data_IF_557658624474
#
_entry.id   IF_557658624474
#
_cell.length_a   1.000
_cell.length_b   1.000
_cell.length_c   1.000
_cell.angle_alpha   90.00
_cell.angle_beta   90.00
_cell.angle_gamma   90.00
#
_symmetry.space_group_name_H-M   'P 1'
#
loop_
_entity.id
_entity.type
_entity.pdbx_description
1 polymer ?
#
# COMPACT_ATOMS: atom_id res chain seq x y z
N UNK A 1 7.47 10.80 -25.33
CA UNK A 1 6.93 10.13 -24.94
C UNK A 1 6.97 8.18 -25.24
N UNK A 2 6.91 7.74 -24.42
CA UNK A 2 7.08 6.62 -24.54
C UNK A 2 5.32 5.52 -23.81
N UNK A 3 4.51 5.02 -24.74
CA UNK A 3 3.86 4.07 -24.38
C UNK A 3 4.35 2.64 -24.19
N UNK A 4 3.63 2.39 -22.70
CA UNK A 4 3.71 0.65 -22.40
C UNK A 4 2.68 -0.12 -22.10
N UNK A 5 2.19 -1.04 -22.56
CA UNK A 5 1.02 -2.39 -22.59
C UNK A 5 1.46 -3.59 -22.45
N UNK A 6 1.44 -3.91 -21.50
CA UNK A 6 1.05 -5.15 -21.32
C UNK A 6 0.02 -6.19 -20.78
N UNK A 7 -0.06 -7.35 -21.07
CA UNK A 7 -0.87 -8.82 -20.66
C UNK A 7 -1.44 -9.08 -19.98
N UNK A 8 -0.87 -9.10 -18.63
CA UNK A 8 -0.49 -9.40 -17.33
C UNK A 8 -1.54 -8.92 -15.96
N UNK A 9 -2.23 -7.80 -16.47
CA UNK A 9 -3.66 -7.26 -15.63
C UNK A 9 -4.65 -6.87 -17.10
N UNK A 10 -5.87 -6.94 -16.07
CA UNK A 10 -6.88 -6.27 -16.98
C UNK A 10 -7.20 -5.17 -17.83
N UNK A 11 -5.88 -3.91 -16.99
CA UNK A 11 -5.95 -2.73 -17.27
C UNK A 11 -4.58 -2.47 -18.28
N UNK A 12 -4.08 -3.99 -18.95
CA UNK A 12 -2.86 -3.78 -19.43
C UNK A 12 -1.57 -2.84 -19.30
N UNK A 13 -1.53 -3.35 -18.00
CA UNK A 13 -0.34 -2.32 -17.15
C UNK A 13 0.43 -3.91 -15.94
N UNK A 14 1.68 -3.49 -16.05
CA UNK A 14 2.54 -4.45 -14.83
C UNK A 14 1.84 -4.44 -13.94
N UNK A 15 1.79 -5.82 -13.44
CA UNK A 15 1.01 -5.98 -11.99
C UNK A 15 1.77 -5.16 -10.83
N UNK A 16 3.36 -5.19 -10.56
CA UNK A 16 3.46 -4.10 -9.74
C UNK A 16 2.99 -2.75 -9.44
N UNK A 17 3.00 -2.15 -10.74
CA UNK A 17 2.32 -0.51 -10.35
C UNK A 17 0.65 -0.89 -10.48
N UNK A 18 0.17 -1.73 -11.00
CA UNK A 18 -1.22 -2.08 -11.01
C UNK A 18 -1.72 -2.06 -9.67
N UNK A 19 -1.27 -3.40 -8.71
CA UNK A 19 -1.14 -3.26 -7.27
C UNK A 19 -1.02 -2.23 -6.56
N UNK A 20 -0.15 -1.80 -6.93
CA UNK A 20 0.44 -0.21 -6.18
C UNK A 20 -0.93 0.50 -6.03
N UNK A 21 -1.58 1.18 -7.35
CA UNK A 21 -2.22 2.25 -7.52
C UNK A 21 -3.56 1.38 -7.14
N UNK A 22 -3.73 0.03 -7.21
CA UNK A 22 -5.45 -0.12 -6.62
C UNK A 22 -4.76 0.09 -4.67
N UNK A 23 -3.82 -0.76 -4.19
CA UNK A 23 -4.14 -0.59 -2.78
C UNK A 23 -3.62 1.46 -2.21
N UNK A 24 -3.23 2.00 -3.02
CA UNK A 24 -3.22 3.24 -2.48
C UNK A 24 -4.71 3.79 -2.77
N UNK A 25 -5.24 3.77 -3.53
CA UNK A 25 -6.72 3.85 -3.51
C UNK A 25 -7.86 2.98 -2.85
N UNK A 26 -7.26 2.21 -2.54
CA UNK A 26 -8.26 1.29 -0.84
C UNK A 26 -7.70 2.09 -0.21
N UNK A 27 -6.75 2.46 0.04
CA UNK A 27 -5.97 3.19 1.41
C UNK A 27 -6.97 4.30 1.57
N UNK A 28 -7.01 5.22 0.43
CA UNK A 28 -7.68 6.73 0.70
C UNK A 28 -9.07 6.46 0.45
N UNK A 29 -9.69 5.10 0.07
CA UNK A 29 -11.02 4.79 0.73
C UNK A 29 -11.68 4.49 1.40
N UNK A 30 -10.81 3.80 2.51
CA UNK A 30 -10.75 3.38 3.83
C UNK A 30 -10.78 4.57 4.77
N UNK A 31 -10.10 5.81 4.69
CA UNK A 31 -10.10 7.02 5.47
C UNK A 31 -10.97 7.74 4.74
N UNK A 32 -11.40 7.92 3.72
CA UNK A 32 -12.40 8.86 3.28
C UNK A 32 -13.80 8.37 3.72
N UNK A 33 -14.12 6.90 3.72
CA UNK A 33 -15.06 6.01 4.65
C UNK A 33 -15.56 5.75 6.15
N UNK A 34 -14.29 6.59 6.76
CA UNK A 34 -14.45 5.82 7.98
C UNK A 34 -14.11 4.23 8.19
N UNK A 35 -13.70 3.75 7.44
CA UNK A 35 -13.20 2.49 8.04
C UNK A 35 -12.60 2.48 8.94
N UNK A 36 -11.30 3.12 8.69
CA UNK A 36 -10.32 3.20 9.29
C UNK A 36 -9.76 5.04 9.59
N UNK A 37 -10.36 4.97 11.19
CA UNK A 37 -11.23 6.64 11.05
C UNK A 37 -9.63 7.54 11.72
N UNK A 38 -9.15 6.74 12.22
CA UNK A 38 -7.48 7.55 12.30
C UNK A 38 -6.61 7.79 11.57
N UNK A 39 -6.76 7.43 10.11
CA UNK A 39 -5.71 7.35 8.85
C UNK A 39 -5.61 9.14 8.67
N UNK A 40 -4.68 9.69 8.15
CA UNK A 40 -4.38 10.99 7.56
C UNK A 40 -4.35 11.29 5.97
N UNK A 41 -4.22 12.14 5.39
CA UNK A 41 -4.39 11.66 3.87
C UNK A 41 -2.83 11.40 2.99
N UNK A 42 -1.83 11.74 3.91
CA UNK A 42 -0.55 11.44 3.34
C UNK A 42 -0.61 9.88 3.21
N UNK A 43 0.45 9.30 1.95
CA UNK A 43 0.72 7.76 2.25
C UNK A 43 1.13 6.82 1.34
N UNK A 44 1.90 6.31 1.25
CA UNK A 44 3.02 5.83 0.22
C UNK A 44 3.01 4.64 -0.17
N UNK A 45 2.33 3.84 -0.88
CA UNK A 45 2.65 2.18 -1.45
C UNK A 45 4.07 1.88 -2.56
N UNK A 46 4.35 1.02 -2.07
CA UNK A 46 5.02 -0.12 -2.84
C UNK A 46 5.24 -1.31 -2.92
N UNK A 47 5.30 -2.05 -4.04
CA UNK A 47 4.69 -3.29 -3.90
C UNK A 47 5.83 -4.24 -5.17
N UNK A 48 6.59 -5.19 -4.46
CA UNK A 48 7.88 -5.95 -5.32
C UNK A 48 6.71 -7.48 -5.70
N UNK A 49 7.09 -7.89 -7.15
CA UNK A 49 6.28 -8.91 -7.45
C UNK A 49 7.88 -9.55 -8.01
N UNK A 50 7.33 -11.41 -7.59
CA UNK A 50 8.50 -12.35 -8.11
C UNK A 50 7.90 -12.71 -9.56
N UNK A 51 8.90 -12.86 -10.43
CA UNK A 51 8.26 -13.23 -11.64
C UNK A 51 9.43 -14.44 -12.06
N UNK A 52 8.86 -15.00 -12.85
CA UNK A 52 9.08 -16.58 -13.33
C UNK A 52 8.75 -16.15 -15.01
N UNK A 53 9.87 -16.80 -15.62
CA UNK A 53 9.75 -16.48 -17.38
C UNK A 53 8.75 -15.30 -18.02
N UNK A 54 8.95 -13.93 -17.58
CA UNK A 54 8.58 -12.87 -17.54
C UNK A 54 6.53 -13.13 -17.11
N UNK A 55 6.27 -14.22 -16.21
CA UNK A 55 5.23 -14.15 -15.56
C UNK A 55 5.42 -13.86 -14.05
N UNK A 56 4.17 -12.60 -14.01
CA UNK A 56 4.05 -12.97 -12.09
C UNK A 56 3.53 -14.15 -11.55
N UNK A 57 4.48 -15.01 -10.29
CA UNK A 57 3.82 -15.85 -9.61
C UNK A 57 3.65 -15.52 -8.15
N UNK A 58 3.95 -14.84 -7.63
CA UNK A 58 3.94 -14.26 -6.36
C UNK A 58 4.19 -12.83 -5.76
N UNK A 59 3.50 -11.99 -4.96
CA UNK A 59 3.91 -10.88 -4.53
C UNK A 59 5.09 -11.14 -3.13
N UNK A 60 6.07 -10.45 -3.10
CA UNK A 60 7.43 -10.30 -2.62
C UNK A 60 6.99 -9.76 -1.13
N UNK A 61 7.40 -8.80 -1.49
CA UNK A 61 7.19 -7.34 -0.36
C UNK A 61 6.04 -6.41 -0.90
N UNK A 62 5.57 -6.04 -0.25
CA UNK A 62 4.30 -5.04 -0.03
C UNK A 62 5.05 -3.82 1.21
N UNK A 63 5.31 -2.33 0.85
CA UNK A 63 5.42 -1.97 1.91
C UNK A 63 4.41 -0.57 1.91
N UNK A 64 3.88 -0.33 2.94
CA UNK A 64 3.13 0.64 3.09
C UNK A 64 3.28 1.81 3.62
N UNK A 65 3.15 3.17 4.05
CA UNK A 65 3.35 4.34 4.79
C UNK A 65 2.02 5.32 5.12
N UNK A 66 1.48 5.11 6.07
CA UNK A 66 0.35 6.02 5.93
C UNK A 66 0.31 7.01 7.18
N UNK A 67 0.19 8.12 7.04
CA UNK A 67 -0.20 9.50 8.02
C UNK A 67 -0.99 9.20 9.00
N UNK A 68 -1.17 9.02 10.25
CA UNK A 68 -2.05 8.97 11.39
C UNK A 68 -1.99 9.68 12.32
N UNK A 69 -2.88 9.59 13.25
CA UNK A 69 -3.18 10.05 14.42
C UNK A 69 -2.04 9.83 15.55
N UNK A 70 -2.04 10.87 16.37
CA UNK A 70 -1.13 10.73 17.25
C UNK A 70 -1.41 9.45 18.41
N UNK A 71 -2.38 9.03 18.67
CA UNK A 71 -2.81 8.17 19.43
C UNK A 71 -2.63 6.97 19.46
N UNK A 72 -2.68 6.81 17.90
CA UNK A 72 -2.83 5.37 17.39
C UNK A 72 -1.57 3.84 17.59
N UNK A 73 -2.08 2.96 18.36
CA UNK A 73 -0.94 2.12 18.53
C UNK A 73 -0.91 1.79 16.87
N UNK A 74 0.47 1.18 17.07
CA UNK A 74 1.04 1.05 15.88
C UNK A 74 1.08 -0.68 15.58
N UNK A 75 1.09 -1.39 16.48
CA UNK A 75 0.41 -2.89 16.57
C UNK A 75 -1.37 -2.80 15.79
N UNK A 76 -2.25 -2.42 15.81
CA UNK A 76 -3.00 -1.80 15.54
C UNK A 76 -3.02 -1.73 14.67
N UNK A 77 -2.56 -0.04 14.12
CA UNK A 77 -2.62 0.15 12.53
C UNK A 77 -1.90 -1.33 11.66
N UNK A 78 -1.29 -1.51 11.93
CA UNK A 78 -0.26 -2.73 10.86
C UNK A 78 -1.14 -3.79 10.97
N UNK A 79 -2.23 -3.97 12.16
CA UNK A 79 -3.50 -5.42 11.70
C UNK A 79 -4.34 -4.80 10.91
N UNK A 80 -5.03 -3.42 11.32
CA UNK A 80 -6.05 -2.65 10.35
C UNK A 80 -5.56 -2.78 8.56
N UNK A 81 -4.51 -2.23 8.48
CA UNK A 81 -3.77 -2.05 6.82
C UNK A 81 -3.57 -3.11 6.07
N UNK A 82 -3.24 -4.25 7.00
CA UNK A 82 -3.26 -5.60 6.73
C UNK A 82 -4.75 -6.27 6.05
N UNK A 83 -5.26 -5.93 6.88
CA UNK A 83 -6.92 -6.93 6.60
C UNK A 83 -7.61 -6.07 5.84
N UNK A 84 -7.82 -4.62 6.04
CA UNK A 84 -8.97 -3.57 5.33
C UNK A 84 -8.24 -3.37 4.01
N UNK A 85 -7.04 -3.28 3.54
CA UNK A 85 -6.09 -2.74 2.55
C UNK A 85 -5.78 -3.83 1.70
N UNK A 86 -4.68 -4.69 2.30
CA UNK A 86 -3.87 -5.31 1.55
C UNK A 86 -5.23 -6.43 1.49
N UNK A 87 -5.70 -7.52 2.03
CA UNK A 87 -6.38 -7.98 1.73
C UNK A 87 -7.86 -8.20 1.05
N UNK A 88 -7.94 -6.72 0.98
CA UNK A 88 -9.31 -6.43 0.17
C UNK A 88 -8.66 -6.60 -1.45
N UNK A 89 -7.57 -6.11 -1.54
CA UNK A 89 -7.08 -5.60 -2.98
C UNK A 89 -6.51 -7.00 -3.82
N UNK A 90 -5.66 -7.53 -2.53
CA UNK A 90 -4.43 -8.60 -3.29
C UNK A 90 -5.10 -10.00 -3.52
N UNK A 91 -4.87 -10.31 -4.19
CA UNK A 91 -5.19 -11.57 -5.00
C UNK A 91 -4.79 -12.65 -3.47
N UNK A 92 -5.35 -13.84 -3.33
CA UNK A 92 -4.64 -14.48 -1.98
C UNK A 92 -3.56 -15.68 -2.78
N UNK A 93 -4.02 -15.99 -4.24
CA UNK A 93 -3.41 -16.93 -4.43
C UNK A 93 -1.93 -16.01 -4.93
N UNK A 94 -1.75 -15.18 -5.08
CA UNK A 94 -0.49 -13.93 -5.01
C UNK A 94 0.31 -14.05 -3.74
N UNK A 95 -0.23 -14.06 -2.73
CA UNK A 95 0.39 -13.90 -1.62
C UNK A 95 0.63 -15.28 -0.55
N UNK A 96 1.63 -15.44 -0.09
CA UNK A 96 2.54 -16.92 0.68
C UNK A 96 3.03 -16.45 2.16
N UNK A 97 3.17 -17.04 2.19
CA UNK A 97 3.93 -17.33 3.82
C UNK A 97 5.33 -16.47 4.06
N UNK A 98 5.78 -16.35 2.58
CA UNK A 98 7.30 -15.73 2.50
C UNK A 98 6.82 -14.08 2.30
N UNK A 99 5.77 -14.14 1.72
CA UNK A 99 5.51 -12.41 1.57
C UNK A 99 5.58 -11.65 2.90
N UNK A 100 6.44 -10.58 2.52
CA UNK A 100 6.79 -9.22 3.65
C UNK A 100 5.56 -8.57 3.40
N UNK A 101 5.61 -7.98 4.94
CA UNK A 101 4.55 -6.95 5.02
C UNK A 101 5.50 -5.77 6.02
N UNK A 102 5.63 -4.48 5.41
CA UNK A 102 6.05 -3.48 5.95
C UNK A 102 4.87 -2.13 6.10
N UNK A 103 4.81 -1.98 7.25
CA UNK A 103 3.71 -1.06 6.94
C UNK A 103 4.47 -0.33 8.51
N UNK A 104 4.25 1.14 7.88
CA UNK A 104 4.94 2.57 8.85
C UNK A 104 6.54 1.64 9.58
N UNK A 105 7.21 1.39 8.79
CA UNK A 105 8.97 0.41 9.14
C UNK A 105 9.08 1.61 9.59
N UNK A 106 9.43 2.68 9.79
CA UNK A 106 10.11 3.77 9.93
C UNK A 106 9.39 4.56 11.15
N UNK A 107 8.32 4.06 11.67
CA UNK A 107 8.00 3.99 12.96
C UNK A 107 6.70 4.98 12.77
N UNK A 108 6.04 5.84 13.71
CA UNK A 108 5.06 6.82 13.66
C UNK A 108 5.17 8.04 12.52
N UNK A 109 4.35 8.03 11.99
CA UNK A 109 3.85 9.07 10.64
C UNK A 109 3.02 9.77 11.11
N UNK A 110 3.59 10.86 11.61
CA UNK A 110 2.21 12.12 12.40
C UNK A 110 2.47 13.39 12.22
N UNK A 111 3.88 13.84 11.45
CA UNK A 111 3.94 15.19 11.99
C UNK A 111 4.46 16.30 10.30
N UNK A 112 4.27 15.41 8.94
CA UNK A 112 4.95 15.56 7.75
C UNK A 112 4.20 17.52 7.42
N UNK A 113 2.94 17.57 7.61
CA UNK A 113 2.63 18.74 7.42
C UNK A 113 2.91 19.76 7.70
N UNK A 114 3.41 19.93 9.15
CA UNK A 114 4.32 20.66 9.74
C UNK A 114 4.99 21.16 9.69
N UNK A 115 6.00 20.07 8.76
CA UNK A 115 7.51 20.48 8.95
C UNK A 115 7.51 21.34 7.43
N UNK A 116 6.39 20.98 6.51
CA UNK A 116 6.17 22.16 5.26
C UNK A 116 5.94 23.45 5.87
N UNK A 117 4.66 23.60 6.60
CA UNK A 117 4.17 24.73 6.74
C UNK A 117 5.51 25.72 7.67
N UNK A 118 6.41 25.17 8.17
CA UNK A 118 7.14 25.97 8.62
C UNK A 118 8.42 26.46 7.58
N UNK A 119 8.51 25.94 6.62
CA UNK A 119 9.61 26.38 5.29
C UNK A 119 9.00 27.28 4.69
N UNK A 120 7.23 27.91 4.55
CA UNK A 120 6.93 28.25 3.84
C UNK A 120 6.74 29.37 4.67
#
# INVERSE_FOLDING_TARGET
MFGFACDETEELMPLPISLAHKLAKRLATVRKENIINYLRPDGKVQVTVEYEDESPVRVDTIVISTQHEENVDLDVLKRDIKEEVINKIVPKELLDSKTKYFINPTGRFVIVFRFYLKVL
#
